data_IF_859925776211
#
_entry.id   IF_859925776211
#
_cell.length_a   1.000
_cell.length_b   1.000
_cell.length_c   1.000
_cell.angle_alpha   90.00
_cell.angle_beta   90.00
_cell.angle_gamma   90.00
#
_symmetry.space_group_name_H-M   'P 1'
#
loop_
_entity.id
_entity.type
_entity.pdbx_description
1 polymer ?
#
# COMPACT_ATOMS: atom_id res chain seq x y z
N UNK A 1 10.23 2.34 31.57
CA UNK A 1 11.38 2.51 31.27
C UNK A 1 10.87 3.66 30.33
N UNK A 2 12.09 4.69 30.41
CA UNK A 2 12.10 5.44 29.32
C UNK A 2 12.69 4.92 28.51
N UNK A 3 11.96 5.17 26.93
CA UNK A 3 12.93 4.72 25.64
C UNK A 3 13.37 5.32 25.75
N UNK A 4 14.38 5.18 25.30
CA UNK A 4 15.86 5.55 24.52
C UNK A 4 15.28 6.54 23.30
N UNK A 5 15.26 7.18 23.44
CA UNK A 5 14.72 7.92 21.55
C UNK A 5 16.48 8.35 21.54
N UNK A 6 17.30 7.90 20.03
CA UNK A 6 18.34 8.77 19.77
C UNK A 6 18.06 10.23 19.86
N UNK A 7 19.07 10.88 20.10
CA UNK A 7 18.85 12.40 19.45
C UNK A 7 19.16 12.57 18.13
N UNK A 8 18.09 13.41 17.68
CA UNK A 8 18.18 13.37 16.11
C UNK A 8 19.98 13.92 15.30
N UNK A 9 20.03 13.58 14.42
CA UNK A 9 21.57 13.69 13.99
C UNK A 9 21.28 15.13 13.95
N UNK A 10 22.88 15.77 13.86
CA UNK A 10 23.16 17.15 13.35
C UNK A 10 22.89 17.25 11.95
N UNK A 11 22.06 18.11 11.48
CA UNK A 11 22.21 19.03 9.89
C UNK A 11 23.32 20.11 9.73
N UNK A 12 24.20 19.48 8.70
CA UNK A 12 24.72 20.42 8.08
C UNK A 12 23.89 21.99 8.03
N UNK A 13 24.56 22.79 7.87
CA UNK A 13 24.00 24.24 7.31
C UNK A 13 23.78 24.45 5.80
N UNK A 14 25.01 23.70 4.96
CA UNK A 14 24.97 23.64 3.43
C UNK A 14 23.60 22.87 3.23
N UNK A 15 23.10 21.84 4.19
CA UNK A 15 21.60 20.99 4.00
C UNK A 15 20.47 22.04 4.07
N UNK A 16 20.47 22.90 5.19
CA UNK A 16 19.18 23.91 5.18
C UNK A 16 19.52 24.66 3.91
N UNK A 17 21.13 25.12 3.43
CA UNK A 17 20.76 26.53 2.77
C UNK A 17 20.17 25.71 0.98
N UNK A 18 20.56 24.57 1.46
CA UNK A 18 19.59 24.04 -0.12
C UNK A 18 18.45 23.81 -0.39
N UNK A 19 17.49 23.47 1.19
CA UNK A 19 16.02 23.82 1.36
C UNK A 19 16.28 25.49 0.81
N UNK A 20 16.20 26.05 1.23
CA UNK A 20 16.00 27.46 1.15
C UNK A 20 16.59 28.10 -0.51
N UNK A 21 17.38 27.43 -0.80
CA UNK A 21 17.70 27.64 -2.65
C UNK A 21 16.82 27.01 -3.57
N UNK A 22 15.86 25.71 -2.97
CA UNK A 22 15.35 25.44 -3.77
C UNK A 22 13.23 26.09 -4.01
N UNK A 23 13.24 27.15 -2.91
CA UNK A 23 12.21 28.19 -2.79
C UNK A 23 12.34 28.84 -1.54
N UNK A 24 11.41 29.61 -1.33
CA UNK A 24 11.14 29.91 0.00
C UNK A 24 9.47 29.45 0.03
N UNK A 25 8.72 27.99 0.34
CA UNK A 25 7.64 27.42 0.60
C UNK A 25 6.99 28.42 0.87
N UNK A 26 5.82 28.23 0.59
CA UNK A 26 4.65 28.97 1.95
C UNK A 26 4.35 28.11 2.77
N UNK A 27 5.03 27.52 3.71
CA UNK A 27 5.24 26.70 4.82
C UNK A 27 4.29 24.72 4.38
N UNK A 28 4.40 24.19 5.05
CA UNK A 28 4.03 23.03 5.16
C UNK A 28 2.01 23.66 4.69
N UNK A 29 1.61 22.56 4.14
CA UNK A 29 0.24 22.57 3.54
C UNK A 29 -0.55 20.96 3.77
N UNK A 30 -1.79 21.36 3.40
CA UNK A 30 -2.39 19.56 4.13
C UNK A 30 -1.99 18.51 3.24
N UNK A 31 -2.21 17.30 2.92
CA UNK A 31 -2.08 16.66 2.02
C UNK A 31 -3.07 16.17 1.58
N UNK A 32 -4.52 16.67 1.33
CA UNK A 32 -5.08 17.05 0.49
C UNK A 32 -5.01 17.68 -0.73
N UNK A 33 -4.74 18.83 -0.10
CA UNK A 33 -4.03 20.51 -1.33
C UNK A 33 -2.81 19.49 -2.04
N UNK A 34 -2.11 19.11 -1.52
CA UNK A 34 -0.68 18.89 -1.76
C UNK A 34 -1.10 17.60 -3.49
N UNK A 35 -1.70 16.94 -2.82
CA UNK A 35 -1.88 15.63 -3.42
C UNK A 35 -3.12 15.91 -4.60
N UNK A 36 -3.79 17.29 -4.80
CA UNK A 36 -4.87 17.18 -5.36
C UNK A 36 -5.89 16.89 -5.29
N UNK A 37 -6.52 16.10 -3.96
CA UNK A 37 -7.48 15.12 -3.94
C UNK A 37 -8.09 15.81 -3.13
N UNK A 38 -10.01 15.70 -2.84
CA UNK A 38 -10.77 16.06 -1.68
C UNK A 38 -10.37 15.86 -0.33
N UNK A 39 -10.92 16.43 0.61
CA UNK A 39 -10.64 16.10 1.60
C UNK A 39 -11.09 15.14 2.87
N UNK A 40 -12.22 14.87 1.91
CA UNK A 40 -13.25 13.29 2.40
C UNK A 40 -12.58 12.35 1.03
N UNK A 41 -12.19 11.18 2.06
CA UNK A 41 -11.92 10.09 1.26
C UNK A 41 -13.31 9.55 0.49
N UNK A 42 -12.60 9.26 -1.00
CA UNK A 42 -14.13 8.48 -1.17
C UNK A 42 -13.44 7.03 -0.86
N UNK A 43 -15.27 6.21 -1.22
CA UNK A 43 -15.27 4.84 -0.88
C UNK A 43 -13.95 4.14 -0.97
N UNK A 44 -13.55 4.25 -2.26
CA UNK A 44 -12.23 3.80 -3.16
C UNK A 44 -11.07 3.77 -1.80
N UNK A 45 -10.60 4.72 -1.66
CA UNK A 45 -9.94 5.40 -1.08
C UNK A 45 -9.66 4.89 0.80
N UNK A 46 -10.89 4.55 1.15
CA UNK A 46 -11.16 4.73 2.57
C UNK A 46 -10.75 2.29 2.00
N UNK A 47 -11.24 1.63 1.34
CA UNK A 47 -10.67 0.78 1.36
C UNK A 47 -9.51 0.10 1.08
N UNK A 48 -8.62 1.22 0.33
CA UNK A 48 -6.61 1.24 0.13
C UNK A 48 -6.48 1.20 1.15
N UNK A 49 -6.74 2.22 1.91
CA UNK A 49 -6.40 3.18 3.95
C UNK A 49 -6.35 1.36 4.53
N UNK A 50 -7.54 1.60 4.45
CA UNK A 50 -8.03 -0.24 5.63
C UNK A 50 -6.96 -1.39 5.37
N UNK A 51 -7.15 -1.25 4.42
CA UNK A 51 -6.27 -2.31 3.65
C UNK A 51 -5.01 -2.55 3.61
N UNK A 52 -4.44 -1.20 3.64
CA UNK A 52 -2.75 -0.33 4.12
C UNK A 52 -2.72 -0.78 5.65
N UNK A 53 -3.79 -0.15 6.60
CA UNK A 53 -3.70 -0.64 7.82
C UNK A 53 -3.84 -2.51 8.56
N UNK A 54 -4.37 -3.48 7.56
CA UNK A 54 -4.26 -4.39 7.92
C UNK A 54 -3.12 -4.95 7.73
N UNK A 55 -2.62 -4.99 6.72
CA UNK A 55 -1.35 -4.79 6.10
C UNK A 55 0.03 -4.60 7.15
N UNK A 56 -0.11 -3.48 7.48
CA UNK A 56 0.54 -2.85 8.64
C UNK A 56 0.39 -3.43 10.32
N UNK A 57 -0.24 -3.85 10.23
CA UNK A 57 -0.83 -4.49 11.73
C UNK A 57 -0.96 -6.22 11.67
N UNK A 58 -1.11 -6.52 10.78
CA UNK A 58 -0.03 -8.20 10.66
C UNK A 58 1.24 -8.06 10.50
N UNK A 59 1.88 -7.25 10.18
CA UNK A 59 3.32 -6.95 9.81
C UNK A 59 3.86 -6.87 10.98
N UNK A 60 3.01 -5.83 12.57
CA UNK A 60 3.54 -5.30 13.76
C UNK A 60 3.28 -6.89 14.07
N UNK A 61 3.02 -7.68 14.18
CA UNK A 61 2.48 -8.79 14.41
C UNK A 61 3.66 -9.90 14.86
N UNK A 62 4.28 -9.67 13.48
CA UNK A 62 5.31 -10.87 13.62
C UNK A 62 6.33 -10.65 14.84
N UNK A 63 7.39 -11.58 15.00
CA UNK A 63 8.41 -11.49 16.07
C UNK A 63 8.82 -10.23 15.79
N UNK A 64 9.31 -11.00 14.30
CA UNK A 64 10.55 -10.19 14.10
C UNK A 64 9.93 -8.61 13.96
N UNK A 65 8.86 -8.58 13.39
CA UNK A 65 8.78 -7.00 13.57
C UNK A 65 8.84 -6.09 14.12
N UNK A 66 8.33 -6.84 15.40
CA UNK A 66 8.20 -6.22 16.49
C UNK A 66 9.29 -5.77 16.90
N UNK A 67 10.32 -6.55 17.21
CA UNK A 67 12.02 -6.19 17.72
C UNK A 67 12.32 -5.19 17.26
N UNK A 68 12.35 -5.23 15.58
CA UNK A 68 12.85 -4.32 14.45
C UNK A 68 12.01 -2.87 14.55
N UNK A 69 10.95 -2.89 15.29
CA UNK A 69 9.70 -2.02 15.49
C UNK A 69 10.23 -1.26 16.85
N UNK A 70 10.28 -1.97 17.53
CA UNK A 70 11.27 -1.63 18.97
C UNK A 70 12.33 -0.94 19.08
N UNK A 71 12.98 -1.44 18.07
CA UNK A 71 14.92 -0.27 18.02
C UNK A 71 14.63 0.67 16.98
N UNK A 72 13.68 0.66 16.22
CA UNK A 72 13.56 2.38 15.48
C UNK A 72 14.08 3.34 15.88
N UNK A 73 13.40 3.60 17.36
CA UNK A 73 13.87 4.80 17.97
C UNK A 73 15.28 5.22 18.32
N UNK A 74 16.07 3.55 18.25
CA UNK A 74 17.26 3.80 18.84
C UNK A 74 18.46 4.11 17.27
N UNK A 75 18.21 4.39 16.46
CA UNK A 75 18.72 4.29 15.34
C UNK A 75 19.06 5.82 14.74
N UNK A 76 20.63 6.38 15.17
CA UNK A 76 20.84 8.19 15.18
C UNK A 76 20.38 8.66 13.32
N UNK A 77 20.71 7.64 12.55
CA UNK A 77 20.72 7.91 10.98
C UNK A 77 20.14 6.68 10.41
N UNK A 78 19.83 7.43 9.02
CA UNK A 78 19.38 6.04 7.74
C UNK A 78 20.17 4.95 7.81
N UNK A 79 21.77 5.27 8.21
CA UNK A 79 22.84 4.02 7.97
C UNK A 79 22.85 2.87 9.30
N UNK A 80 22.39 3.48 10.06
CA UNK A 80 22.04 2.70 11.17
C UNK A 80 20.57 2.05 11.53
N UNK A 81 20.11 1.73 10.51
CA UNK A 81 18.76 1.30 10.04
C UNK A 81 19.43 -0.06 9.74
N UNK A 82 18.41 -1.04 10.35
CA UNK A 82 18.56 -2.38 10.37
C UNK A 82 18.04 -2.98 8.38
N UNK A 83 18.71 -4.28 8.07
CA UNK A 83 18.11 -3.68 6.43
C UNK A 83 16.74 -4.93 6.51
N UNK A 84 16.15 -5.17 7.83
CA UNK A 84 15.13 -5.50 8.51
C UNK A 84 14.19 -4.53 8.67
N UNK A 85 14.43 -3.60 8.79
CA UNK A 85 13.56 -1.83 9.32
C UNK A 85 13.46 -1.05 7.84
N UNK A 86 14.59 -1.47 6.94
CA UNK A 86 14.10 -0.59 5.68
C UNK A 86 13.69 -1.74 4.27
N UNK A 87 13.91 -2.74 4.76
CA UNK A 87 12.91 -4.05 3.70
C UNK A 87 11.51 -3.39 4.42
N UNK A 88 11.46 -3.60 5.85
CA UNK A 88 9.67 -2.80 6.28
C UNK A 88 9.15 -1.64 5.53
N UNK A 89 9.89 -0.56 5.79
CA UNK A 89 9.79 0.61 5.37
C UNK A 89 9.34 0.47 3.40
N UNK A 90 10.28 -0.14 2.79
CA UNK A 90 10.49 -0.70 1.35
C UNK A 90 8.70 -1.38 1.23
N UNK A 91 8.70 -2.69 1.87
CA UNK A 91 7.48 -3.15 1.44
C UNK A 91 6.37 -2.39 1.80
N UNK A 92 6.19 -1.73 2.92
CA UNK A 92 4.62 -0.69 3.27
C UNK A 92 4.77 0.10 2.04
N UNK A 93 6.04 0.79 1.73
CA UNK A 93 5.56 1.87 0.70
C UNK A 93 4.85 1.05 -0.62
N UNK A 94 6.04 0.23 -1.25
CA UNK A 94 5.82 -0.72 -2.18
C UNK A 94 3.95 -1.60 -2.03
N UNK A 95 3.47 -1.74 -1.23
CA UNK A 95 2.24 -2.37 -0.81
C UNK A 95 0.77 -0.66 -1.21
N UNK A 96 1.29 0.15 -1.06
CA UNK A 96 0.30 1.24 -0.73
C UNK A 96 0.41 2.03 -2.28
N UNK A 97 1.59 1.53 -2.86
CA UNK A 97 2.10 2.51 -4.33
C UNK A 97 2.25 1.85 -5.02
N UNK A 98 1.75 0.33 -5.27
CA UNK A 98 2.07 -1.11 -6.63
C UNK A 98 0.65 -1.81 -6.47
N UNK A 99 0.22 -2.10 -7.40
CA UNK A 99 -0.50 -3.12 -7.61
C UNK A 99 -0.27 -4.52 -6.75
N UNK A 100 -1.37 -4.29 -5.81
CA UNK A 100 -1.38 -5.36 -4.77
C UNK A 100 -1.50 -7.20 -4.83
N UNK A 101 -1.90 -7.14 -6.70
CA UNK A 101 -2.43 -8.12 -6.97
C UNK A 101 -1.65 -9.33 -7.16
N UNK A 102 -0.57 -9.27 -6.73
CA UNK A 102 0.63 -10.45 -6.69
C UNK A 102 1.60 -10.47 -5.33
N UNK A 103 1.21 -10.62 -4.48
CA UNK A 103 2.21 -11.42 -3.56
C UNK A 103 1.49 -12.36 -2.62
N UNK A 104 1.78 -13.85 -3.22
CA UNK A 104 2.37 -14.47 -1.82
C UNK A 104 4.06 -14.94 -1.74
N UNK A 105 4.65 -14.95 -2.68
CA UNK A 105 6.40 -14.91 -2.95
C UNK A 105 6.97 -13.77 -2.28
N UNK A 106 6.55 -12.61 -2.03
CA UNK A 106 7.75 -11.30 -1.64
C UNK A 106 7.19 -11.69 -0.20
N UNK A 107 6.55 -11.61 0.21
CA UNK A 107 6.63 -12.07 2.04
C UNK A 107 7.27 -13.20 2.28
N UNK A 108 7.30 -14.35 1.42
CA UNK A 108 7.68 -15.79 1.58
C UNK A 108 9.45 -15.86 0.71
N UNK A 109 9.78 -14.84 -0.15
CA UNK A 109 10.91 -15.03 -0.90
C UNK A 109 12.10 -13.25 -0.82
N UNK A 110 11.46 -12.66 0.24
CA UNK A 110 12.16 -11.63 0.61
C UNK A 110 12.38 -11.37 2.13
N UNK A 111 12.80 -12.58 2.77
CA UNK A 111 13.95 -12.37 4.08
C UNK A 111 14.79 -11.36 4.05
N UNK A 112 15.49 -10.92 4.92
CA UNK A 112 16.73 -10.31 5.10
C UNK A 112 17.85 -11.07 4.55
N UNK A 113 17.80 -12.41 4.19
CA UNK A 113 19.05 -13.36 4.06
C UNK A 113 18.37 -13.79 2.26
N UNK A 114 17.66 -13.25 1.64
CA UNK A 114 17.46 -13.76 -0.04
C UNK A 114 18.01 -12.97 -1.03
N UNK A 115 18.51 -13.12 -2.29
CA UNK A 115 19.42 -12.84 -2.87
C UNK A 115 18.94 -11.75 -3.84
N UNK A 116 17.30 -11.60 -3.42
CA UNK A 116 16.37 -10.60 -4.08
C UNK A 116 16.63 -9.22 -3.29
N UNK A 117 17.49 -9.36 -2.75
CA UNK A 117 18.27 -7.82 -2.06
C UNK A 117 18.34 -6.92 -3.56
N UNK A 118 17.13 -6.63 -3.93
CA UNK A 118 16.93 -5.25 -4.59
C UNK A 118 17.84 -4.03 -3.89
N UNK A 119 18.83 -3.44 -4.14
CA UNK A 119 19.66 -2.54 -3.68
C UNK A 119 19.16 -1.41 -2.40
N UNK A 120 18.32 -1.62 -1.58
CA UNK A 120 18.17 -1.02 -0.22
C UNK A 120 19.64 -0.17 0.41
N UNK A 121 20.36 -0.53 -0.50
CA UNK A 121 21.48 0.86 0.06
C UNK A 121 21.21 1.81 -0.99
N UNK A 122 20.56 2.09 -1.93
CA UNK A 122 19.96 2.81 -2.69
C UNK A 122 19.40 4.13 -0.91
N UNK A 123 19.43 5.48 -1.14
CA UNK A 123 19.03 6.08 -0.53
C UNK A 123 17.92 7.23 -0.88
N UNK A 124 17.73 6.61 -2.04
CA UNK A 124 16.14 6.94 -2.78
C UNK A 124 15.73 5.41 -3.28
N UNK A 125 14.23 5.35 -3.30
CA UNK A 125 13.53 4.03 -4.17
C UNK A 125 12.66 4.55 -5.06
N UNK A 126 12.51 4.41 -6.10
CA UNK A 126 11.62 4.99 -7.39
C UNK A 126 10.62 3.62 -7.31
N UNK A 127 9.43 3.65 -6.79
CA UNK A 127 8.33 2.91 -6.94
C UNK A 127 7.40 3.26 -7.95
N UNK A 128 7.21 4.57 -8.87
CA UNK A 128 6.93 4.68 -10.01
C UNK A 128 7.52 5.91 -10.78
N UNK A 129 7.30 5.93 -12.14
CA UNK A 129 8.09 7.19 -12.51
C UNK A 129 7.96 8.86 -11.94
N UNK A 130 6.60 8.68 -10.77
CA UNK A 130 6.55 9.94 -10.50
C UNK A 130 6.17 9.47 -8.96
N UNK A 131 6.68 8.51 -8.11
CA UNK A 131 7.01 8.63 -6.72
C UNK A 131 8.18 7.96 -6.53
N UNK A 132 8.86 8.21 -5.76
CA UNK A 132 10.05 8.11 -4.85
C UNK A 132 9.77 8.19 -3.36
N UNK A 133 10.51 7.36 -2.49
CA UNK A 133 10.80 7.35 -1.08
C UNK A 133 12.20 6.88 -0.78
N UNK A 134 12.49 8.24 0.03
CA UNK A 134 13.19 8.44 1.09
C UNK A 134 13.47 7.92 2.16
N UNK A 135 14.01 6.75 2.67
CA UNK A 135 14.16 6.15 4.28
C UNK A 135 14.90 7.49 4.94
N UNK A 136 14.07 7.38 6.24
CA UNK A 136 14.80 8.87 6.85
C UNK A 136 14.32 8.51 8.59
N UNK A 137 15.14 9.21 9.50
CA UNK A 137 15.09 9.11 10.65
C UNK A 137 14.62 10.62 11.56
N UNK A 138 14.15 10.34 12.53
CA UNK A 138 13.71 12.06 13.18
C UNK A 138 13.06 13.17 12.26
N UNK A 139 12.02 13.06 11.56
CA UNK A 139 11.75 13.99 10.57
C UNK A 139 10.33 14.51 11.81
N UNK A 140 10.22 14.61 12.90
CA UNK A 140 9.52 15.73 13.93
C UNK A 140 10.85 16.32 14.37
N UNK A 141 11.74 15.99 13.84
CA UNK A 141 13.03 17.34 13.88
C UNK A 141 13.04 18.28 12.79
N UNK A 142 12.77 19.73 12.99
CA UNK A 142 12.39 20.70 11.35
C UNK A 142 13.74 20.28 10.89
N UNK A 143 14.84 20.48 11.35
CA UNK A 143 16.15 20.96 10.50
C UNK A 143 16.50 18.96 9.94
N UNK A 144 15.90 18.38 10.29
CA UNK A 144 15.92 16.65 9.69
C UNK A 144 15.11 16.62 8.34
N UNK A 145 13.68 17.19 9.06
CA UNK A 145 12.93 17.28 8.28
C UNK A 145 13.54 17.93 6.84
N UNK A 146 13.58 19.32 7.27
CA UNK A 146 13.93 20.10 5.28
C UNK A 146 15.26 19.15 4.45
N UNK A 147 16.00 19.14 5.89
CA UNK A 147 17.22 17.97 4.99
C UNK A 147 16.68 16.75 4.18
N UNK A 148 15.56 16.09 4.68
CA UNK A 148 15.18 14.80 4.31
C UNK A 148 14.19 15.36 2.72
N UNK A 149 13.67 16.78 3.03
CA UNK A 149 12.69 17.12 1.63
C UNK A 149 13.75 17.38 0.50
N UNK A 150 14.28 18.47 0.84
CA UNK A 150 15.84 18.68 0.09
C UNK A 150 16.31 18.03 -0.75
N UNK A 151 16.54 16.69 -0.07
CA UNK A 151 17.21 15.37 -0.56
C UNK A 151 16.09 15.02 -1.60
N UNK A 152 15.31 15.21 -1.66
CA UNK A 152 13.68 14.49 -1.93
C UNK A 152 14.13 15.14 -3.68
N UNK A 153 13.64 16.31 -3.29
CA UNK A 153 13.82 17.66 -4.13
C UNK A 153 15.01 17.33 -5.28
N UNK A 154 16.33 17.35 -4.74
CA UNK A 154 17.96 17.27 -5.64
C UNK A 154 17.54 16.30 -6.17
N UNK A 155 17.26 14.92 -5.67
CA UNK A 155 17.07 13.85 -6.57
C UNK A 155 16.37 13.59 -7.70
N UNK A 156 15.04 14.06 -7.39
CA UNK A 156 13.79 14.51 -8.59
C UNK A 156 14.48 15.48 -9.30
N UNK A 157 14.67 16.35 -9.09
CA UNK A 157 15.42 17.26 -10.42
C UNK A 157 16.74 16.76 -11.06
N UNK A 158 17.51 15.95 -10.21
CA UNK A 158 18.64 14.96 -10.87
C UNK A 158 18.41 14.14 -11.64
N UNK A 159 17.58 13.29 -11.38
CA UNK A 159 17.07 12.83 -12.33
C UNK A 159 15.99 13.24 -13.82
N UNK A 160 15.33 14.57 -13.43
CA UNK A 160 14.70 14.70 -14.58
C UNK A 160 15.70 15.59 -15.44
N UNK A 161 16.84 15.86 -14.93
CA UNK A 161 17.71 16.28 -15.96
C UNK A 161 18.75 15.08 -16.79
N UNK A 162 18.34 14.16 -16.43
CA UNK A 162 18.77 12.66 -17.68
C UNK A 162 18.42 12.58 -18.80
N UNK A 163 19.40 12.84 -19.42
CA UNK A 163 19.34 12.80 -21.14
C UNK A 163 18.40 11.77 -21.57
N UNK A 164 17.13 12.00 -22.33
CA UNK A 164 16.82 10.74 -22.57
C UNK A 164 15.26 10.12 -21.25
N UNK A 165 15.33 10.72 -20.41
CA UNK A 165 14.01 10.40 -19.31
C UNK A 165 13.26 11.17 -19.29
N UNK A 166 12.15 10.52 -19.86
CA UNK A 166 10.89 11.27 -19.95
C UNK A 166 10.14 11.31 -18.34
N UNK A 167 10.72 12.06 -18.04
CA UNK A 167 10.10 12.76 -16.76
C UNK A 167 8.70 13.16 -16.64
N UNK A 168 7.72 12.73 -15.24
CA UNK A 168 6.49 13.42 -15.54
C UNK A 168 6.64 15.01 -15.29
N UNK A 169 5.52 15.59 -15.61
CA UNK A 169 5.40 17.10 -14.82
C UNK A 169 5.57 16.99 -13.75
N UNK A 170 5.11 16.08 -12.68
CA UNK A 170 4.98 16.80 -11.40
C UNK A 170 5.31 15.14 -10.64
N UNK A 171 6.09 15.33 -10.11
CA UNK A 171 6.76 13.93 -8.81
C UNK A 171 6.62 14.09 -7.84
N UNK A 172 6.20 12.80 -6.94
CA UNK A 172 6.37 13.13 -5.41
C UNK A 172 7.33 12.21 -4.47
N UNK A 173 7.31 12.87 -3.59
CA UNK A 173 8.25 12.25 -3.00
C UNK A 173 7.97 12.02 -1.29
N UNK A 174 7.98 11.01 -0.80
CA UNK A 174 8.01 10.49 0.58
C UNK A 174 9.13 9.86 1.54
N UNK A 175 9.45 11.12 2.27
CA UNK A 175 10.14 10.82 3.18
C UNK A 175 9.21 10.01 4.63
N UNK A 176 10.19 8.80 4.69
CA UNK A 176 9.86 8.02 5.50
C UNK A 176 10.39 7.59 7.01
N UNK A 177 10.41 7.14 8.03
CA UNK A 177 10.78 6.98 9.14
C UNK A 177 10.12 5.74 9.89
N UNK A 178 9.20 5.39 9.56
CA UNK A 178 8.29 3.88 9.67
C UNK A 178 7.79 4.91 11.09
N UNK A 179 8.09 5.83 12.34
CA UNK A 179 7.25 6.29 12.89
C UNK A 179 6.38 7.66 12.30
N UNK A 180 7.08 8.23 11.28
CA UNK A 180 6.83 9.83 10.69
C UNK A 180 6.69 9.76 9.28
N UNK A 181 6.48 10.09 8.26
CA UNK A 181 6.39 10.77 6.84
C UNK A 181 6.10 11.81 6.96
N UNK A 182 6.78 12.43 5.44
CA UNK A 182 6.32 13.78 4.60
C UNK A 182 5.93 13.30 3.62
N UNK A 183 4.82 14.06 2.81
CA UNK A 183 4.88 13.71 1.85
C UNK A 183 5.33 15.29 0.79
N UNK A 184 6.19 15.39 -0.26
CA UNK A 184 6.95 16.13 -1.32
C UNK A 184 6.33 16.32 -2.26
N UNK A 185 5.42 17.43 -2.86
CA UNK A 185 5.32 17.87 -4.44
C UNK A 185 6.46 18.41 -4.77
N UNK A 186 6.76 17.78 -6.46
CA UNK A 186 8.25 18.61 -6.98
C UNK A 186 7.27 18.85 -8.46
N UNK A 187 7.01 19.92 -8.92
CA UNK A 187 6.23 20.36 -10.31
C UNK A 187 7.38 20.78 -11.03
N UNK A 188 8.09 19.64 -12.19
CA UNK A 188 9.32 19.73 -12.95
C UNK A 188 8.88 20.91 -14.30
N UNK A 189 7.81 21.55 -14.51
CA UNK A 189 7.65 22.33 -15.38
C UNK A 189 7.80 23.67 -14.95
N UNK A 190 7.71 24.25 -13.52
CA UNK A 190 7.55 25.50 -12.67
C UNK A 190 9.32 25.43 -12.44
N UNK A 191 10.30 24.68 -12.55
CA UNK A 191 11.93 24.53 -12.33
C UNK A 191 11.59 24.12 -11.56
N UNK A 192 11.07 23.00 -10.87
CA UNK A 192 11.14 21.87 -9.69
C UNK A 192 10.53 22.83 -8.05
N UNK A 193 9.77 23.88 -8.13
CA UNK A 193 9.17 24.29 -7.03
C UNK A 193 8.90 23.62 -6.62
N UNK A 194 8.20 23.02 -5.22
CA UNK A 194 8.14 22.34 -4.58
C UNK A 194 7.12 22.71 -3.78
N UNK A 195 6.02 22.02 -2.87
CA UNK A 195 5.50 21.96 -1.56
C UNK A 195 6.00 20.58 -0.83
N UNK A 196 5.44 20.64 0.24
CA UNK A 196 5.30 19.62 1.17
C UNK A 196 4.57 19.86 2.75
N UNK A 197 4.17 18.78 3.29
CA UNK A 197 3.47 18.65 4.19
C UNK A 197 4.29 18.41 5.85
N UNK A 198 3.84 18.65 6.69
CA UNK A 198 4.37 18.91 8.16
C UNK A 198 4.63 17.15 8.46
N UNK A 199 5.37 17.00 9.47
CA UNK A 199 5.59 15.92 9.59
C UNK A 199 4.37 14.80 10.54
N UNK A 200 4.07 13.55 9.96
CA UNK A 200 2.95 13.52 10.23
C UNK A 200 2.94 11.68 10.49
N UNK A 201 2.82 11.44 12.06
CA UNK A 201 2.36 9.77 12.48
C UNK A 201 2.11 9.11 11.49
N UNK A 202 3.33 7.37 11.01
CA UNK A 202 2.58 6.94 10.61
C UNK A 202 2.84 5.60 11.21
N UNK A 203 3.00 5.09 11.67
CA UNK A 203 2.98 4.02 12.59
C UNK A 203 1.98 4.72 13.58
N UNK A 204 0.77 3.61 13.74
CA UNK A 204 0.09 3.73 15.12
C UNK A 204 0.91 3.58 16.33
N UNK A 205 0.03 4.09 17.58
CA UNK A 205 0.63 4.21 18.97
C UNK A 205 0.57 2.49 19.18
N UNK A 206 1.66 1.53 19.89
CA UNK A 206 1.10 0.14 20.53
C UNK A 206 -0.35 0.29 20.99
N UNK A 207 -1.04 1.24 21.51
CA UNK A 207 -1.66 1.33 22.02
C UNK A 207 -2.67 1.65 21.67
N UNK A 208 -3.02 2.50 20.64
CA UNK A 208 -3.95 3.32 19.57
C UNK A 208 -5.74 2.36 19.53
N UNK A 209 -6.54 2.60 19.84
CA UNK A 209 -8.02 2.34 19.75
C UNK A 209 -8.05 2.25 17.94
N UNK A 210 -7.50 2.79 16.98
CA UNK A 210 -7.72 3.24 15.69
C UNK A 210 -6.16 3.18 15.45
N UNK A 211 -6.05 1.92 14.15
CA UNK A 211 -4.90 1.76 13.57
C UNK A 211 -5.15 2.89 11.91
N UNK A 212 -5.64 3.78 12.02
CA UNK A 212 -5.72 4.69 11.03
C UNK A 212 -4.47 6.00 11.52
N UNK A 213 -3.41 6.24 11.18
CA UNK A 213 -2.66 7.48 10.96
C UNK A 213 -2.79 8.01 9.94
N UNK A 214 -2.26 9.57 9.72
CA UNK A 214 -2.50 10.47 8.57
C UNK A 214 -1.18 10.02 7.62
N UNK A 215 -0.91 9.67 8.29
CA UNK A 215 0.97 8.84 7.38
C UNK A 215 0.24 7.65 6.63
N UNK A 216 -0.20 6.85 6.99
CA UNK A 216 -1.13 5.40 6.19
C UNK A 216 -2.00 6.10 5.23
N UNK A 217 -2.37 7.76 5.67
CA UNK A 217 -3.77 7.54 5.15
C UNK A 217 -2.90 8.39 4.05
N UNK A 218 -2.05 9.33 3.88
CA UNK A 218 -1.35 9.73 3.09
C UNK A 218 -0.62 8.68 2.02
N UNK A 219 0.30 7.95 2.02
CA UNK A 219 1.13 7.21 1.73
C UNK A 219 -0.29 6.60 1.20
N UNK A 220 -1.18 6.13 1.33
CA UNK A 220 -2.51 4.95 0.71
C UNK A 220 -2.83 5.88 -0.51
N UNK A 221 -3.20 7.01 -0.14
CA UNK A 221 -4.03 8.18 -0.81
C UNK A 221 -2.78 8.70 -2.35
N UNK A 222 -1.81 8.51 -1.64
CA UNK A 222 -0.27 9.11 -3.07
C UNK A 222 -0.44 7.63 -3.72
N UNK A 223 -0.15 6.44 -3.73
CA UNK A 223 -0.71 5.00 -4.26
C UNK A 223 -1.84 4.99 -5.28
N UNK A 224 -2.98 6.01 -5.20
CA UNK A 224 -3.82 6.03 -6.13
C UNK A 224 -3.78 7.83 -7.13
N UNK A 225 -2.52 8.50 -6.62
CA UNK A 225 -2.50 9.54 -7.76
C UNK A 225 -2.40 8.88 -9.11
N UNK A 226 -3.30 8.99 -10.34
CA UNK A 226 -3.25 8.86 -11.71
C UNK A 226 -1.57 9.25 -12.28
N UNK A 227 -1.02 8.14 -13.36
CA UNK A 227 -0.01 9.23 -13.85
C UNK A 227 0.26 8.67 -15.32
N UNK A 228 0.38 9.49 -16.19
CA UNK A 228 0.60 8.95 -17.08
C UNK A 228 1.27 7.32 -18.27
N UNK A 229 2.34 7.21 -16.97
CA UNK A 229 2.52 5.93 -17.32
C UNK A 229 2.27 5.00 -16.22
N UNK A 230 1.50 5.01 -15.86
CA UNK A 230 0.77 3.71 -14.96
C UNK A 230 -0.12 2.47 -15.92
N UNK A 231 -0.40 2.54 -16.88
CA UNK A 231 -1.03 1.35 -17.98
C UNK A 231 1.00 0.59 -17.79
N UNK A 232 2.14 1.12 -18.49
CA UNK A 232 2.83 0.54 -19.14
C UNK A 232 3.56 -0.02 -17.68
N UNK A 233 3.74 0.83 -16.66
CA UNK A 233 4.44 0.32 -15.54
C UNK A 233 2.90 -1.32 -14.63
N UNK A 234 1.91 -1.12 -14.80
CA UNK A 234 1.05 -2.19 -14.29
C UNK A 234 1.30 -3.35 -15.03
N UNK A 235 1.52 -3.02 -16.77
CA UNK A 235 1.42 -4.27 -17.45
C UNK A 235 3.13 -4.86 -16.99
N UNK A 236 4.12 -4.24 -16.85
CA UNK A 236 5.48 -4.47 -16.46
C UNK A 236 5.50 -5.86 -15.28
N UNK A 237 4.64 -5.18 -14.42
CA UNK A 237 4.07 -5.74 -12.98
C UNK A 237 3.93 -6.89 -12.66
N UNK A 238 2.23 -6.92 -13.73
CA UNK A 238 1.64 -8.32 -14.07
C UNK A 238 2.96 -9.53 -14.87
N UNK A 239 3.67 -8.81 -15.64
CA UNK A 239 3.88 -9.84 -16.48
C UNK A 239 5.28 -10.21 -15.56
N UNK A 240 5.69 -9.72 -14.22
CA UNK A 240 7.01 -10.09 -13.80
C UNK A 240 6.12 -10.83 -12.87
N UNK A 241 4.94 -10.81 -12.12
CA UNK A 241 4.63 -11.35 -11.34
C UNK A 241 4.03 -12.59 -11.68
N UNK A 242 3.79 -13.23 -13.48
CA UNK A 242 3.23 -14.57 -13.61
C UNK A 242 4.99 -15.41 -14.11
N UNK A 243 5.80 -14.83 -13.60
CA UNK A 243 6.86 -15.66 -13.37
C UNK A 243 7.89 -15.52 -14.90
N UNK A 244 7.02 -14.27 -15.89
CA UNK A 244 7.53 -13.85 -17.04
C UNK A 244 8.61 -13.35 -16.76
N UNK A 245 9.77 -13.51 -17.15
CA UNK A 245 11.10 -12.92 -17.11
C UNK A 245 11.17 -12.56 -18.30
N UNK A 246 11.37 -11.24 -19.02
CA UNK A 246 11.74 -10.33 -20.34
C UNK A 246 12.86 -10.67 -19.93
N UNK A 247 13.53 -11.84 -20.49
CA UNK A 247 14.89 -11.87 -21.27
C UNK A 247 14.70 -10.59 -22.32
N UNK A 248 15.81 -9.76 -22.33
CA UNK A 248 16.02 -8.45 -23.01
C UNK A 248 16.32 -8.38 -24.62
N UNK A 249 15.83 -9.07 -24.79
CA UNK A 249 16.25 -9.11 -26.81
C UNK A 249 14.64 -8.97 -27.16
N UNK A 250 13.60 -8.19 -26.53
CA UNK A 250 12.42 -8.30 -27.64
C UNK A 250 12.78 -6.24 -27.39
N UNK A 251 13.88 -6.05 -28.68
CA UNK A 251 13.63 -5.14 -29.38
C UNK A 251 12.09 -4.89 -30.18
N UNK A 252 11.84 -3.49 -29.74
CA UNK A 252 10.25 -2.89 -30.34
C UNK A 252 10.67 -3.31 -31.64
N UNK A 253 10.21 -4.51 -31.99
CA UNK A 253 9.97 -5.06 -33.52
C UNK A 253 8.20 -4.52 -33.60
N UNK A 254 7.81 -3.09 -33.68
CA UNK A 254 6.59 -2.55 -34.20
C UNK A 254 5.98 -3.99 -34.99
N UNK A 255 4.96 -4.05 -34.43
CA UNK A 255 4.05 -5.46 -34.48
C UNK A 255 3.69 -5.28 -36.31
N UNK A 256 4.52 -6.29 -37.18
CA UNK A 256 4.65 -6.39 -38.30
C UNK A 256 2.89 -6.37 -38.85
N UNK A 257 2.02 -5.64 -39.26
CA UNK A 257 0.86 -5.20 -39.62
C UNK A 257 0.71 -6.31 -40.65
N UNK A 258 1.16 -7.73 -41.03
CA UNK A 258 0.26 -8.63 -41.74
C UNK A 258 -0.13 -9.84 -41.78
N UNK A 259 -1.75 -9.97 -41.56
CA UNK A 259 -2.37 -11.18 -41.89
C UNK A 259 -3.26 -11.44 -40.81
N UNK A 260 -4.05 -10.67 -40.29
CA UNK A 260 -4.52 -10.84 -39.79
C UNK A 260 -6.08 -10.11 -40.27
N UNK A 261 -6.42 -10.59 -41.63
CA UNK A 261 -7.71 -9.85 -41.93
C UNK A 261 -8.44 -10.46 -41.83
N UNK A 262 -9.72 -10.16 -41.00
CA UNK A 262 -11.14 -10.20 -40.37
C UNK A 262 -11.53 -9.96 -39.07
N UNK A 263 -11.16 -9.11 -38.28
CA UNK A 263 -10.95 -8.58 -37.21
C UNK A 263 -11.41 -7.00 -37.34
N UNK A 264 -12.65 -6.24 -37.34
CA UNK A 264 -12.96 -4.87 -37.63
C UNK A 264 -11.65 -4.15 -36.55
N UNK A 265 -10.71 -3.14 -37.34
CA UNK A 265 -9.46 -2.67 -36.04
C UNK A 265 -10.17 -1.40 -35.62
N UNK A 266 -11.41 -1.58 -35.03
CA UNK A 266 -11.66 0.03 -34.27
C UNK A 266 -11.26 -1.18 -32.95
N UNK A 267 -10.81 -0.23 -32.38
CA UNK A 267 -10.59 -0.47 -30.31
C UNK A 267 -11.98 -0.92 -29.97
N UNK A 268 -12.30 -1.04 -28.89
CA UNK A 268 -13.78 -1.41 -28.33
C UNK A 268 -13.57 -0.16 -27.61
N UNK A 269 -14.66 0.60 -28.21
CA UNK A 269 -14.95 1.88 -26.88
C UNK A 269 -14.01 1.83 -25.71
N UNK A 270 -13.27 2.76 -24.68
CA UNK A 270 -12.86 2.19 -23.34
C UNK A 270 -13.68 2.48 -22.25
N UNK A 271 -15.42 3.00 -22.58
CA UNK A 271 -16.82 2.76 -21.96
C UNK A 271 -16.98 2.09 -21.60
N UNK A 272 -16.85 1.13 -23.45
CA UNK A 272 -17.31 -0.76 -22.63
C UNK A 272 -16.00 -1.31 -21.96
N UNK A 273 -14.94 -1.15 -22.79
CA UNK A 273 -14.06 -2.05 -21.77
C UNK A 273 -14.02 -1.72 -20.25
N UNK A 274 -14.03 -0.44 -20.08
CA UNK A 274 -14.29 -0.11 -18.16
C UNK A 274 -15.30 -0.92 -17.62
N UNK A 275 -16.55 -1.04 -18.30
CA UNK A 275 -18.01 -1.41 -18.06
C UNK A 275 -16.92 -3.44 -17.61
N UNK A 276 -16.25 -3.42 -18.64
CA UNK A 276 -16.46 -5.23 -19.11
C UNK A 276 -15.10 -5.35 -17.65
N UNK A 277 -14.15 -4.55 -17.49
CA UNK A 277 -13.02 -4.86 -16.23
C UNK A 277 -13.81 -4.51 -14.94
N UNK A 278 -14.81 -3.58 -14.57
CA UNK A 278 -15.64 -3.91 -13.34
C UNK A 278 -16.83 -4.78 -13.25
N UNK A 279 -16.79 -5.82 -14.12
CA UNK A 279 -17.42 -7.19 -13.80
C UNK A 279 -16.47 -8.29 -14.09
N UNK A 280 -15.38 -8.18 -14.07
CA UNK A 280 -14.50 -8.97 -13.75
C UNK A 280 -13.70 -9.08 -12.42
N UNK A 281 -14.36 -10.14 -11.24
CA UNK A 281 -14.34 -10.21 -10.18
C UNK A 281 -13.19 -11.36 -9.88
N UNK A 282 -12.86 -11.83 -10.44
CA UNK A 282 -11.69 -12.67 -10.49
C UNK A 282 -10.14 -12.00 -10.93
N UNK A 283 -9.39 -11.69 -9.88
CA UNK A 283 -8.81 -10.50 -10.26
C UNK A 283 -7.57 -11.13 -11.14
N UNK A 284 -7.01 -12.49 -11.40
CA UNK A 284 -6.32 -13.24 -12.24
C UNK A 284 -7.17 -13.30 -13.47
N UNK A 285 -8.10 -13.14 -14.20
CA UNK A 285 -8.87 -12.63 -14.88
C UNK A 285 -9.29 -11.18 -15.66
N UNK A 286 -8.65 -10.57 -14.51
CA UNK A 286 -8.80 -9.40 -14.78
C UNK A 286 -7.21 -8.43 -15.30
N UNK A 287 -6.64 -9.39 -14.72
CA UNK A 287 -5.35 -9.19 -15.36
C UNK A 287 -4.60 -9.66 -16.61
N UNK A 288 -5.63 -10.65 -16.92
CA UNK A 288 -5.68 -11.20 -18.08
C UNK A 288 -6.22 -10.53 -19.27
N UNK A 289 -7.05 -9.76 -18.81
CA UNK A 289 -8.14 -8.69 -19.43
C UNK A 289 -7.24 -7.69 -20.07
N UNK A 290 -6.64 -7.24 -18.95
CA UNK A 290 -5.95 -6.12 -18.63
C UNK A 290 -4.75 -6.31 -19.76
N UNK A 291 -4.32 -7.35 -20.07
CA UNK A 291 -2.69 -7.93 -20.69
C UNK A 291 -3.74 -7.85 -22.25
N UNK A 292 -4.38 -8.45 -22.31
CA UNK A 292 -5.13 -8.05 -23.50
C UNK A 292 -5.11 -6.98 -25.00
N UNK A 293 -4.68 -5.69 -24.29
CA UNK A 293 -4.75 -4.62 -25.29
C UNK A 293 -4.23 -3.36 -24.26
N UNK A 294 -3.75 -2.26 -24.81
CA UNK A 294 -3.54 -1.29 -23.99
C UNK A 294 -4.71 -0.47 -23.82
N UNK A 295 -5.80 -0.19 -24.34
CA UNK A 295 -6.97 -0.06 -23.75
C UNK A 295 -7.60 -0.62 -22.81
N UNK A 296 -7.44 -2.19 -23.07
CA UNK A 296 -8.00 -2.86 -21.66
C UNK A 296 -7.26 -2.31 -20.43
N UNK A 297 -5.95 -2.42 -20.61
CA UNK A 297 -5.26 -2.11 -19.61
C UNK A 297 -5.21 -1.05 -19.02
N UNK A 298 -5.58 0.63 -19.61
CA UNK A 298 -6.34 1.69 -19.26
C UNK A 298 -7.81 1.60 -18.61
N UNK A 299 -8.73 0.78 -18.97
CA UNK A 299 -10.27 0.59 -18.57
C UNK A 299 -10.29 -0.02 -17.08
N UNK A 300 -8.83 -1.40 -17.22
CA UNK A 300 -8.90 -1.95 -15.75
C UNK A 300 -7.60 -1.28 -14.69
N UNK A 301 -6.75 -0.43 -14.97
CA UNK A 301 -6.22 0.14 -14.14
C UNK A 301 -6.53 0.51 -13.04
N UNK A 302 -7.84 1.48 -12.76
CA UNK A 302 -8.66 1.97 -11.42
C UNK A 302 -9.12 0.31 -10.51
N UNK A 303 -9.09 -0.33 -11.52
CA UNK A 303 -9.62 -1.65 -10.75
C UNK A 303 -8.00 -2.84 -10.05
N UNK A 304 -7.33 -2.39 -10.75
CA UNK A 304 -5.80 -2.95 -10.84
C UNK A 304 -5.16 -2.45 -9.56
N UNK A 305 -5.52 -1.20 -9.40
CA UNK A 305 -5.29 -0.43 -8.18
C UNK A 305 -5.84 -0.64 -6.69
N UNK A 306 -6.92 -1.23 -6.95
CA UNK A 306 -7.79 -1.69 -5.32
C UNK A 306 -7.21 -3.02 -5.00
N UNK A 307 -7.30 -3.24 -3.73
CA UNK A 307 -6.78 -4.27 -3.42
C UNK A 307 -7.62 -5.32 -3.42
N UNK A 308 -6.77 -6.95 -3.51
CA UNK A 308 -7.47 -8.17 -4.09
C UNK A 308 -7.21 -8.59 -2.68
N UNK A 309 -7.25 -8.89 -1.86
CA UNK A 309 -7.89 -9.61 -0.76
C UNK A 309 -8.07 -11.16 -0.71
N UNK A 310 -7.11 -12.38 -1.14
CA UNK A 310 -7.64 -13.84 -1.13
C UNK A 310 -8.04 -14.12 0.20
N UNK A 311 -9.49 -14.19 0.44
CA UNK A 311 -9.99 -14.65 1.75
C UNK A 311 -10.23 -15.92 1.71
N UNK A 312 -9.49 -17.14 2.35
CA UNK A 312 -10.30 -18.23 2.72
C UNK A 312 -11.18 -17.92 3.42
N UNK A 313 -11.98 -18.34 3.33
CA UNK A 313 -13.22 -18.64 4.15
C UNK A 313 -13.13 -20.33 4.93
N UNK A 314 -12.95 -20.24 6.32
CA UNK A 314 -13.33 -21.39 6.64
C UNK A 314 -14.32 -21.72 6.98
N UNK A 315 -15.33 -22.55 7.01
CA UNK A 315 -16.73 -22.72 7.29
C UNK A 315 -16.85 -23.98 8.48
N UNK A 316 -16.56 -23.29 9.61
CA UNK A 316 -16.91 -24.57 10.85
C UNK A 316 -18.92 -25.07 10.79
N UNK A 317 -18.76 -26.29 10.28
CA UNK A 317 -19.72 -27.13 10.30
C UNK A 317 -20.23 -27.60 11.58
N UNK A 318 -21.04 -27.84 12.41
CA UNK A 318 -21.20 -28.49 13.48
C UNK A 318 -21.72 -29.38 13.14
N UNK A 319 -20.96 -30.69 13.38
CA UNK A 319 -21.40 -32.20 13.39
C UNK A 319 -22.67 -32.23 14.21
N UNK A 320 -23.35 -33.51 13.12
CA UNK A 320 -24.51 -33.93 14.10
C UNK A 320 -24.47 -34.28 15.99
N UNK A 321 -23.39 -34.44 16.15
CA UNK A 321 -23.19 -35.12 17.51
C UNK A 321 -22.86 -33.44 17.98
N UNK A 322 -22.80 -32.69 17.60
CA UNK A 322 -22.46 -31.23 18.26
C UNK A 322 -21.23 -31.00 18.68
N UNK A 323 -19.97 -31.87 17.81
CA UNK A 323 -18.66 -31.84 17.91
C UNK A 323 -18.26 -30.83 16.81
N UNK A 324 -17.79 -29.82 16.73
CA UNK A 324 -17.01 -28.69 15.57
C UNK A 324 -16.76 -29.81 14.51
N UNK A 325 -16.74 -30.33 13.49
CA UNK A 325 -16.37 -31.25 12.36
C UNK A 325 -15.76 -29.65 11.58
N UNK A 326 -14.31 -29.52 11.99
CA UNK A 326 -13.34 -29.06 11.36
C UNK A 326 -12.87 -29.12 9.61
N UNK A 327 -14.56 -28.79 8.94
CA UNK A 327 -14.17 -28.97 7.40
C UNK A 327 -13.67 -27.72 6.64
N UNK A 328 -12.87 -28.72 6.40
CA UNK A 328 -12.04 -26.61 5.36
C UNK A 328 -12.03 -27.19 4.25
N UNK A 329 -12.71 -26.79 4.20
CA UNK A 329 -13.43 -26.37 2.52
C UNK A 329 -12.57 -24.76 2.46
N UNK A 330 -11.35 -24.99 1.63
CA UNK A 330 -10.58 -24.03 1.01
C UNK A 330 -11.23 -23.67 0.08
N UNK A 331 -12.40 -23.09 -0.29
CA UNK A 331 -13.30 -22.32 -1.43
C UNK A 331 -12.19 -20.93 -1.21
N UNK A 332 -10.78 -21.15 -2.01
CA UNK A 332 -9.53 -20.14 -2.11
C UNK A 332 -9.82 -19.10 -2.94
N UNK A 333 -10.91 -18.06 -3.12
CA UNK A 333 -11.92 -17.07 -3.79
C UNK A 333 -10.92 -16.09 -3.60
N UNK A 334 -10.47 -15.05 -4.38
CA UNK A 334 -10.11 -13.85 -4.11
C UNK A 334 -11.34 -13.07 -3.85
N UNK A 335 -11.41 -11.71 -3.26
CA UNK A 335 -12.95 -10.90 -3.26
C UNK A 335 -12.43 -9.83 -3.69
N UNK A 336 -13.09 -8.91 -4.66
CA UNK A 336 -13.38 -7.93 -5.10
C UNK A 336 -14.57 -6.84 -3.49
N UNK A 337 -13.86 -5.14 -3.86
CA UNK A 337 -14.03 -4.61 -3.15
C UNK A 337 -15.34 -3.65 -3.85
N UNK A 338 -15.55 -3.92 -4.88
CA UNK A 338 -16.47 -2.97 -5.62
C UNK A 338 -18.09 -2.93 -4.72
N UNK A 339 -18.34 -4.38 -4.54
CA UNK A 339 -19.33 -5.24 -3.91
C UNK A 339 -19.44 -4.08 -2.53
N UNK A 340 -18.46 -3.45 -1.63
CA UNK A 340 -18.46 -3.17 -0.60
C UNK A 340 -19.39 -1.55 -0.83
N UNK A 341 -20.69 -1.51 -0.70
CA UNK A 341 -21.86 -0.01 -0.83
C UNK A 341 -22.27 0.01 0.25
N UNK A 342 -21.74 0.79 1.33
CA UNK A 342 -22.28 1.75 2.29
C UNK A 342 -21.31 1.33 3.69
N UNK A 343 -20.73 1.71 4.17
CA UNK A 343 -19.88 2.29 5.93
C UNK A 343 -20.71 3.14 6.84
N UNK A 344 -22.01 2.80 7.31
CA UNK A 344 -21.79 3.23 8.44
C UNK A 344 -20.95 2.92 10.13
N UNK A 345 -19.85 3.61 10.13
CA UNK A 345 -18.79 3.25 11.30
C UNK A 345 -20.15 3.11 12.89
N UNK A 346 -20.58 1.64 12.80
CA UNK A 346 -20.95 1.94 14.17
C UNK A 346 -20.01 1.12 15.33
N UNK A 347 -19.57 2.26 16.27
CA UNK A 347 -18.46 1.38 17.54
C UNK A 347 -18.33 0.48 17.60
N UNK A 348 -16.53 0.59 17.56
CA UNK A 348 -15.36 -0.49 17.88
C UNK A 348 -16.02 -1.12 19.39
N UNK A 349 -16.17 -1.69 19.55
CA UNK A 349 -16.73 -2.71 21.36
C UNK A 349 -15.32 -3.37 21.14
N UNK A 350 -14.55 -2.91 22.32
CA UNK A 350 -13.51 -3.19 22.53
C UNK A 350 -13.77 -4.14 23.90
N UNK A 351 -13.62 -5.93 23.66
CA UNK A 351 -13.46 -6.22 25.09
C UNK A 351 -12.49 -6.04 25.64
N UNK A 352 -12.75 -5.57 27.31
CA UNK A 352 -11.48 -5.23 27.63
C UNK A 352 -11.34 -7.13 27.83
N UNK A 353 -9.49 -7.50 27.68
CA UNK A 353 -8.72 -8.13 27.87
C UNK A 353 -8.99 -9.09 29.09
N UNK A 354 -9.64 -10.18 28.83
CA UNK A 354 -10.24 -11.44 29.92
C UNK A 354 -8.90 -11.67 30.45
N UNK A 355 -8.67 -12.12 31.90
CA UNK A 355 -7.36 -12.31 31.79
C UNK A 355 -7.62 -13.87 32.14
N UNK A 356 -7.66 -14.25 31.43
CA UNK A 356 -7.84 -16.07 31.61
C UNK A 356 -6.17 -16.17 31.08
N UNK A 357 -5.40 -17.35 32.34
CA UNK A 357 -4.60 -17.93 32.36
C UNK A 357 -3.30 -17.12 32.06
N UNK A 358 -2.96 -15.67 32.95
CA UNK A 358 -1.41 -15.63 33.16
C UNK A 358 -0.62 -15.20 31.83
N UNK A 359 -0.73 -15.26 30.45
CA UNK A 359 -0.63 -14.31 29.33
C UNK A 359 -1.46 -13.26 29.01
N UNK A 360 -1.28 -12.22 29.41
CA UNK A 360 -2.02 -11.01 28.51
C UNK A 360 -1.49 -11.55 27.49
N UNK A 361 -2.51 -11.87 26.16
CA UNK A 361 -2.45 -11.75 24.63
C UNK A 361 -3.11 -10.37 24.34
N UNK A 362 -2.36 -9.64 24.23
CA UNK A 362 -2.78 -8.16 23.81
C UNK A 362 -3.16 -8.40 22.04
N UNK A 363 -4.18 -8.41 22.23
CA UNK A 363 -4.87 -8.76 21.08
C UNK A 363 -4.92 -7.05 20.33
N UNK A 364 -3.78 -6.50 19.46
CA UNK A 364 -3.30 -5.50 19.33
C UNK A 364 -4.63 -4.78 18.30
N UNK A 365 -5.82 -5.85 17.57
CA UNK A 365 -6.33 -5.15 16.55
C UNK A 365 -7.43 -5.79 16.52
N UNK A 366 -8.18 -5.98 17.11
CA UNK A 366 -9.96 -6.74 16.97
C UNK A 366 -10.55 -5.86 16.00
N UNK A 367 -11.01 -6.03 14.58
CA UNK A 367 -11.72 -4.66 14.21
C UNK A 367 -12.60 -5.67 13.04
N UNK A 368 -13.70 -4.89 12.98
CA UNK A 368 -14.98 -5.06 12.46
C UNK A 368 -14.64 -4.71 10.50
N UNK A 369 -14.42 -5.72 9.29
CA UNK A 369 -14.05 -4.86 8.77
C UNK A 369 -15.64 -5.47 7.70
N UNK A 370 -16.02 -4.57 6.72
CA UNK A 370 -17.27 -4.77 5.82
C UNK A 370 -16.94 -4.98 4.61
N UNK A 371 -16.86 -6.23 4.06
CA UNK A 371 -16.89 -6.42 2.24
C UNK A 371 -18.03 -6.43 1.84
N UNK A 372 -18.71 -6.84 0.61
CA UNK A 372 -19.79 -7.39 -0.22
C UNK A 372 -19.27 -8.26 -0.68
N UNK A 373 -20.03 -9.47 -0.93
CA UNK A 373 -20.35 -10.62 -1.75
C UNK A 373 -21.49 -11.20 -2.58
N UNK A 374 -21.72 -10.67 -3.88
CA UNK A 374 -23.14 -11.26 -4.44
C UNK A 374 -23.92 -10.53 -4.22
N UNK A 375 -23.84 -9.01 -3.77
CA UNK A 375 -24.67 -7.70 -3.45
C UNK A 375 -24.86 -7.86 -2.28
N UNK A 376 -24.54 -8.66 -1.35
CA UNK A 376 -24.67 -9.09 0.18
C UNK A 376 -23.45 -8.67 1.02
N UNK A 377 -23.48 -7.55 2.04
CA UNK A 377 -22.77 -7.20 3.02
C UNK A 377 -22.24 -8.02 3.96
N UNK A 378 -21.03 -8.50 4.07
CA UNK A 378 -20.07 -9.73 4.74
C UNK A 378 -19.39 -8.69 5.54
N UNK A 379 -19.94 -8.93 7.17
CA UNK A 379 -19.02 -8.95 7.91
C UNK A 379 -17.96 -9.63 8.89
N UNK A 380 -16.57 -8.82 8.56
CA UNK A 380 -15.84 -9.99 8.87
C UNK A 380 -15.11 -9.17 9.56
N UNK A 381 -15.16 -10.17 11.27
CA UNK A 381 -14.56 -9.79 12.40
C UNK A 381 -13.01 -10.09 12.15
N UNK A 382 -11.76 -9.67 12.13
CA UNK A 382 -10.34 -10.35 12.98
C UNK A 382 -9.96 -10.30 14.22
N UNK A 383 -10.22 -11.72 13.96
CA UNK A 383 -9.50 -12.55 15.61
C UNK A 383 -8.00 -12.82 15.31
N UNK A 384 -7.13 -11.95 16.11
CA UNK A 384 -5.98 -12.38 16.02
C UNK A 384 -6.11 -13.82 17.25
N UNK A 385 -5.62 -14.90 16.59
CA UNK A 385 -5.66 -16.07 17.45
C UNK A 385 -4.00 -16.73 17.79
N UNK A 386 -3.67 -17.11 18.96
CA UNK A 386 -2.57 -17.56 18.83
C UNK A 386 -2.33 -19.17 19.02
N UNK A 387 -1.69 -19.36 17.98
CA UNK A 387 -1.56 -21.55 17.71
C UNK A 387 -0.35 -21.70 17.77
N UNK A 388 0.59 -22.36 18.49
CA UNK A 388 1.84 -22.55 18.56
C UNK A 388 2.82 -21.23 18.81
N UNK A 389 2.76 -20.30 19.22
CA UNK A 389 3.47 -18.83 18.99
C UNK A 389 3.50 -18.35 17.98
N UNK A 390 2.86 -18.72 17.10
CA UNK A 390 2.19 -18.30 15.45
C UNK A 390 1.18 -17.22 15.50
N UNK A 391 1.37 -15.77 15.26
CA UNK A 391 -0.20 -15.42 15.37
C UNK A 391 -0.70 -15.51 13.98
N UNK A 392 -1.55 -16.08 14.32
CA UNK A 392 -3.03 -16.70 13.25
C UNK A 392 -3.88 -15.97 12.86
N UNK A 393 -4.25 -14.78 12.01
CA UNK A 393 -5.28 -13.77 11.63
C UNK A 393 -6.12 -15.00 11.02
N UNK A 394 -7.23 -14.29 12.38
CA UNK A 394 -8.51 -15.23 11.50
C UNK A 394 -9.12 -14.52 11.55
N UNK A 395 -10.16 -14.38 9.98
CA UNK A 395 -11.14 -13.79 9.86
C UNK A 395 -12.72 -14.63 10.09
N UNK A 396 -13.52 -14.40 10.79
CA UNK A 396 -14.85 -14.46 11.34
C UNK A 396 -15.54 -14.14 10.28
N UNK A 397 -16.32 -15.01 9.69
CA UNK A 397 -17.34 -14.21 8.61
C UNK A 397 -18.52 -14.32 9.30
N UNK A 398 -18.89 -13.34 9.63
CA UNK A 398 -20.44 -13.17 10.04
C UNK A 398 -21.28 -12.82 8.95
N UNK A 399 -21.91 -13.81 8.07
CA UNK A 399 -23.08 -13.39 7.00
C UNK A 399 -23.94 -13.01 8.17
N UNK A 400 -24.73 -11.72 7.72
CA UNK A 400 -26.12 -11.31 8.70
C UNK A 400 -27.16 -12.30 7.94
N UNK A 401 -27.49 -12.66 9.30
CA UNK A 401 -29.21 -13.44 8.67
C UNK A 401 -30.00 -12.60 7.91
N UNK A 402 -30.08 -13.40 6.66
CA UNK A 402 -31.48 -12.90 5.53
C UNK A 402 -32.22 -12.11 6.43
N UNK A 403 -32.23 -10.70 6.04
CA UNK A 403 -33.69 -9.48 6.14
C UNK A 403 -34.96 -10.51 5.64
N UNK A 404 -36.04 -10.68 6.45
CA UNK A 404 -37.09 -11.23 6.04
C UNK A 404 -37.05 -10.82 4.41
N UNK A 405 -37.48 -11.79 3.49
CA UNK A 405 -38.29 -11.50 2.33
C UNK A 405 -39.46 -10.71 2.56
N UNK A 406 -39.32 -9.33 2.65
CA UNK A 406 -40.43 -8.55 1.86
C UNK A 406 -41.22 -9.13 0.83
N UNK A 407 -41.73 -10.07 0.63
CA UNK A 407 -42.88 -10.16 -0.79
C UNK A 407 -43.33 -8.83 -1.15
N UNK A 408 -43.45 -9.09 -2.64
CA UNK A 408 -44.15 -8.70 -3.61
C UNK A 408 -43.65 -8.88 -4.99
#
# INVERSE_FOLDING_TARGET
MANLVAPPPTVSKDSLELFQRYGDPAGPVSTSTLLALPETSSQRESTCIHYLELCIGSHMQKYNARSTLRNLPTARSVDELSSASRWIMYTLARVATCPILYDRTWLQHYGPNTKCAVSVKSSIWWMRKHICIRPSTHLQDDANMKHAVAELVSAIKAKAGLPGCHSPSVVYGFAFSLLDCVVVRVDLEKDGNFQYTEAMDFLPDAYADVPSTPGITALARLGLVPAIDDAPFYRTAILQANGESQTEDISPASPTSSDAEGFPDKPFPTDILFKVAQYIEDPRSLCDFALASSSAMIAALPWLKYPQPRVTIQIETEGPSGLPLKSTRRAGGLYYSHSMQRLLVHECTTRRPTKRNGATNDHLWAGHFYAMYDGREIKFTNETTYTDDQPLLRFCLEVGASLPTLYH
#
